data_IF_585839082870
#
_entry.id   IF_585839082870
#
_cell.length_a   1.000
_cell.length_b   1.000
_cell.length_c   1.000
_cell.angle_alpha   90.00
_cell.angle_beta   90.00
_cell.angle_gamma   90.00
#
_symmetry.space_group_name_H-M   'P 1'
#
loop_
_entity.id
_entity.type
_entity.pdbx_description
1 polymer ?
#
# COMPACT_ATOMS: atom_id res chain seq x y z
N UNK A 1 17.71 -34.85 25.04
CA UNK A 1 17.35 -34.53 23.79
C UNK A 1 16.32 -33.84 23.25
N UNK A 2 17.13 -32.08 23.32
CA UNK A 2 16.18 -31.26 23.58
C UNK A 2 17.16 -30.02 22.33
N UNK A 3 18.31 -30.52 22.00
CA UNK A 3 19.06 -28.76 21.53
C UNK A 3 19.10 -28.88 20.07
N UNK A 4 19.10 -30.33 19.49
CA UNK A 4 19.05 -30.60 17.87
C UNK A 4 18.59 -28.96 16.99
N UNK A 5 16.79 -28.80 17.58
CA UNK A 5 16.13 -28.37 17.34
C UNK A 5 16.44 -26.57 17.06
N UNK A 6 17.03 -26.21 18.57
CA UNK A 6 17.32 -24.73 18.51
C UNK A 6 18.45 -24.27 17.53
N UNK A 7 19.65 -24.88 17.62
CA UNK A 7 20.78 -24.12 16.79
C UNK A 7 20.31 -24.26 14.71
N UNK A 8 19.47 -24.87 14.64
CA UNK A 8 18.99 -24.84 12.82
C UNK A 8 18.02 -23.67 13.10
N UNK A 9 17.58 -23.12 13.37
CA UNK A 9 16.97 -22.08 13.27
C UNK A 9 17.47 -20.64 13.37
N UNK A 10 18.63 -20.60 14.25
CA UNK A 10 19.58 -20.08 14.24
C UNK A 10 20.65 -19.29 13.40
N UNK A 11 21.01 -20.61 12.94
CA UNK A 11 22.01 -20.51 11.77
C UNK A 11 21.26 -19.80 10.11
N UNK A 12 19.93 -20.11 10.15
CA UNK A 12 19.01 -19.38 9.47
C UNK A 12 19.09 -17.76 9.13
N UNK A 13 19.34 -17.26 10.40
CA UNK A 13 19.01 -15.78 10.77
C UNK A 13 20.44 -15.51 10.30
N UNK A 14 21.54 -15.77 10.26
CA UNK A 14 22.87 -15.49 10.46
C UNK A 14 23.56 -15.31 9.19
N UNK A 15 22.89 -16.51 8.22
CA UNK A 15 22.93 -16.10 6.61
C UNK A 15 22.64 -14.80 6.03
N UNK A 16 23.89 -14.43 5.00
CA UNK A 16 23.65 -13.52 4.17
C UNK A 16 22.78 -13.81 3.33
N UNK A 17 21.69 -12.85 2.43
CA UNK A 17 20.52 -13.34 1.79
C UNK A 17 20.45 -12.46 0.49
N UNK A 18 20.21 -13.00 -0.53
CA UNK A 18 20.13 -11.61 -1.99
C UNK A 18 18.81 -11.89 -2.32
N UNK A 19 18.08 -10.71 -2.14
CA UNK A 19 16.68 -10.53 -2.77
C UNK A 19 17.07 -10.62 -4.45
N UNK A 20 17.09 -11.41 -4.88
CA UNK A 20 16.85 -11.58 -6.57
C UNK A 20 15.46 -11.48 -7.61
N UNK A 21 14.23 -11.81 -6.49
CA UNK A 21 13.00 -11.40 -7.25
C UNK A 21 12.14 -11.08 -6.03
N UNK A 22 10.94 -9.89 -6.82
CA UNK A 22 9.66 -9.51 -5.99
C UNK A 22 8.66 -10.17 -7.05
N UNK A 23 7.77 -11.02 -6.38
CA UNK A 23 6.26 -11.72 -7.36
C UNK A 23 5.40 -10.89 -5.94
N UNK A 24 4.21 -10.22 -7.06
CA UNK A 24 3.02 -9.85 -6.26
C UNK A 24 1.68 -10.54 -7.21
N UNK A 25 1.16 -11.01 -6.40
CA UNK A 25 -0.20 -11.76 -6.86
C UNK A 25 -1.16 -10.84 -5.60
N UNK A 26 -2.73 -10.90 -6.41
CA UNK A 26 -4.15 -11.15 -6.03
C UNK A 26 -4.75 -9.15 -6.23
N UNK A 27 -3.80 -8.48 -6.68
CA UNK A 27 -3.73 -7.69 -7.42
C UNK A 27 -4.97 -7.26 -8.63
N UNK A 28 -5.52 -6.99 -8.40
CA UNK A 28 -6.67 -7.04 -9.41
C UNK A 28 -6.97 -6.05 -10.25
N UNK A 29 -7.33 -4.73 -9.33
CA UNK A 29 -7.43 -3.04 -9.81
C UNK A 29 -6.02 -2.65 -9.89
N UNK A 30 -5.10 -2.98 -9.13
CA UNK A 30 -3.77 -2.26 -9.37
C UNK A 30 -3.22 -2.49 -9.93
N UNK A 31 -2.19 -1.68 -10.97
CA UNK A 31 -1.34 -2.19 -11.49
C UNK A 31 -0.11 -2.98 -10.94
N UNK A 32 0.47 -4.32 -11.44
CA UNK A 32 1.77 -4.37 -11.00
C UNK A 32 2.99 -3.61 -11.31
N UNK A 33 2.97 -2.88 -12.37
CA UNK A 33 4.15 -1.99 -13.10
C UNK A 33 4.51 -1.28 -11.44
N UNK A 34 3.03 -0.27 -10.91
CA UNK A 34 2.90 0.65 -9.75
C UNK A 34 3.84 -0.22 -8.46
N UNK A 35 3.07 -1.30 -8.63
CA UNK A 35 3.60 -1.67 -6.95
C UNK A 35 5.02 -2.42 -6.97
N UNK A 36 5.50 -2.95 -8.15
CA UNK A 36 6.62 -3.08 -8.07
C UNK A 36 7.91 -1.85 -8.15
N UNK A 37 7.55 -1.11 -8.57
CA UNK A 37 8.05 0.04 -8.46
C UNK A 37 8.18 1.38 -6.98
N UNK A 38 7.40 0.55 -5.32
CA UNK A 38 7.49 0.95 -4.82
C UNK A 38 8.09 0.22 -3.59
N UNK A 39 8.64 -1.33 -4.53
CA UNK A 39 9.74 -2.06 -4.08
C UNK A 39 10.92 -2.55 -4.44
N UNK A 40 10.96 -1.95 -5.56
CA UNK A 40 12.16 -1.88 -6.51
C UNK A 40 13.55 -1.71 -5.58
N UNK A 41 13.44 -1.02 -4.59
CA UNK A 41 14.80 -0.51 -3.73
C UNK A 41 15.33 -2.07 -3.12
N UNK A 42 14.34 -2.78 -3.01
CA UNK A 42 14.84 -4.31 -2.11
C UNK A 42 15.21 -5.41 -3.05
N UNK A 43 15.06 -5.29 -4.02
CA UNK A 43 15.89 -6.28 -5.25
C UNK A 43 17.34 -5.90 -5.63
N UNK A 44 17.88 -6.84 -5.47
CA UNK A 44 19.58 -6.97 -5.38
C UNK A 44 20.06 -6.42 -3.98
N UNK A 45 19.72 -6.73 -2.86
CA UNK A 45 20.02 -6.27 -1.61
C UNK A 45 20.44 -7.26 -1.23
N UNK A 46 21.57 -7.27 -0.36
CA UNK A 46 22.45 -8.19 0.06
C UNK A 46 22.14 -8.26 1.59
N UNK A 47 21.71 -9.01 2.65
CA UNK A 47 21.48 -8.48 4.21
C UNK A 47 21.49 -9.68 4.70
N UNK A 48 22.00 -9.76 5.92
CA UNK A 48 21.15 -10.79 7.13
C UNK A 48 19.27 -10.78 7.00
N UNK A 49 18.77 -12.36 7.28
CA UNK A 49 17.71 -12.90 6.52
C UNK A 49 16.93 -11.94 7.52
N UNK A 50 17.38 -11.51 8.95
CA UNK A 50 16.18 -10.87 9.50
C UNK A 50 16.27 -9.20 9.54
N UNK A 51 16.73 -8.71 8.88
CA UNK A 51 16.97 -7.51 7.74
C UNK A 51 16.07 -7.46 6.86
N UNK A 52 16.16 -8.95 6.04
CA UNK A 52 14.88 -8.50 4.97
C UNK A 52 13.38 -8.93 5.19
N UNK A 53 13.58 -9.77 6.34
CA UNK A 53 12.07 -9.90 6.92
C UNK A 53 11.64 -8.31 7.76
N UNK A 54 12.71 -7.44 7.97
CA UNK A 54 12.08 -6.42 8.34
C UNK A 54 11.94 -5.11 7.51
N UNK A 55 12.67 -5.25 6.58
CA UNK A 55 12.54 -4.09 5.42
C UNK A 55 11.70 -4.71 4.04
N UNK A 56 11.12 -6.29 4.31
CA UNK A 56 9.83 -6.46 3.58
C UNK A 56 8.47 -5.43 4.29
N UNK A 57 8.83 -5.83 5.35
CA UNK A 57 7.67 -5.63 6.62
C UNK A 57 7.10 -4.43 6.05
N UNK A 58 8.53 -3.32 6.36
CA UNK A 58 8.09 -2.23 6.65
C UNK A 58 7.43 -2.22 5.27
N UNK A 59 8.28 -2.41 3.96
CA UNK A 59 7.24 -2.14 2.67
C UNK A 59 6.06 -2.56 2.50
N UNK A 60 5.28 -3.73 3.11
CA UNK A 60 4.11 -4.16 3.41
C UNK A 60 3.38 -3.19 4.00
N UNK A 61 3.87 -2.57 4.80
CA UNK A 61 3.23 -1.50 6.18
C UNK A 61 2.60 -0.31 5.13
N UNK A 62 3.90 0.40 3.89
CA UNK A 62 3.53 0.87 3.13
C UNK A 62 2.44 1.04 2.16
N UNK A 63 2.62 -0.13 1.52
CA UNK A 63 1.67 -0.69 0.67
C UNK A 63 0.22 -0.59 1.47
N UNK A 64 0.38 -1.55 2.32
CA UNK A 64 -1.07 -1.18 3.21
C UNK A 64 -1.43 0.40 3.20
N UNK A 65 -0.88 1.23 3.75
CA UNK A 65 -0.95 2.82 4.13
C UNK A 65 -1.45 3.25 2.63
N UNK A 66 -1.36 3.12 1.77
CA UNK A 66 -1.59 3.54 -0.22
C UNK A 66 -3.36 3.55 0.01
N UNK A 67 -3.52 2.37 1.43
CA UNK A 67 -5.03 2.84 1.07
C UNK A 67 -6.24 1.46 0.23
N UNK A 68 -5.21 0.85 -0.55
CA UNK A 68 -5.78 0.42 -1.78
C UNK A 68 -6.10 -1.19 -1.49
N UNK A 69 -5.22 -1.79 -0.17
CA UNK A 69 -5.22 -3.29 -0.10
C UNK A 69 -6.06 -3.39 1.27
N UNK A 70 -6.98 -4.11 1.38
CA UNK A 70 -7.54 -4.73 2.65
C UNK A 70 -6.40 -5.95 3.78
N UNK A 71 -5.43 -6.65 3.21
CA UNK A 71 -4.76 -7.08 3.26
C UNK A 71 -3.47 -7.63 2.54
N UNK A 72 -2.46 -7.62 3.01
CA UNK A 72 -1.30 -7.71 2.58
C UNK A 72 -0.45 -8.59 3.56
N UNK A 73 -0.25 -9.80 2.93
CA UNK A 73 0.62 -10.85 3.47
C UNK A 73 2.06 -11.13 2.81
N UNK A 74 3.09 -11.06 2.98
CA UNK A 74 4.39 -11.37 2.83
C UNK A 74 5.16 -12.61 2.96
N UNK A 75 5.58 -13.12 1.75
CA UNK A 75 6.48 -14.74 2.40
C UNK A 75 7.66 -14.50 1.62
N UNK A 76 9.24 -14.50 2.33
CA UNK A 76 9.84 -14.88 2.20
C UNK A 76 10.42 -16.32 2.10
N UNK A 77 10.53 -16.42 0.53
CA UNK A 77 10.96 -18.52 -0.16
C UNK A 77 12.48 -18.30 -0.47
N UNK A 78 12.76 -19.32 -0.43
CA UNK A 78 14.27 -19.69 -1.22
C UNK A 78 13.58 -19.73 -2.36
N UNK A 79 14.71 -18.84 -3.97
CA UNK A 79 14.34 -18.73 -5.33
C UNK A 79 14.38 -20.47 -5.42
N UNK A 80 13.48 -20.84 -6.00
CA UNK A 80 13.24 -22.08 -6.99
C UNK A 80 14.45 -22.36 -7.97
N UNK A 81 15.13 -22.99 -7.74
CA UNK A 81 16.64 -24.02 -8.45
C UNK A 81 17.32 -23.15 -8.00
N UNK A 82 17.76 -22.08 -6.73
CA UNK A 82 19.00 -21.65 -6.00
C UNK A 82 19.58 -22.99 -5.55
N UNK A 83 20.86 -23.64 -5.78
CA UNK A 83 22.08 -23.95 -5.09
C UNK A 83 22.72 -23.24 -4.46
N UNK A 84 22.35 -22.88 -3.00
CA UNK A 84 23.29 -21.55 -2.83
C UNK A 84 24.78 -21.78 -3.40
N UNK A 85 25.47 -20.63 -3.99
CA UNK A 85 27.00 -20.49 -4.25
C UNK A 85 27.84 -20.78 -3.43
N UNK A 86 28.56 -21.69 -3.78
CA UNK A 86 29.49 -22.37 -2.95
C UNK A 86 30.48 -21.50 -2.18
N UNK A 87 30.54 -19.82 -2.74
CA UNK A 87 30.90 -18.76 -1.36
C UNK A 87 30.08 -17.90 -1.39
N UNK A 88 28.56 -18.03 -2.15
CA UNK A 88 27.91 -16.94 -2.03
C UNK A 88 26.76 -16.36 -1.36
N UNK A 89 25.96 -15.20 -1.13
CA UNK A 89 24.28 -15.25 -0.60
C UNK A 89 23.60 -15.85 -0.75
N UNK A 90 22.65 -16.49 -0.04
CA UNK A 90 21.37 -17.60 -0.75
C UNK A 90 20.30 -16.70 -1.31
N UNK A 91 19.99 -17.20 -2.58
CA UNK A 91 19.29 -16.20 -3.27
C UNK A 91 17.85 -16.46 -2.99
N UNK A 92 17.17 -15.29 -2.54
CA UNK A 92 15.43 -15.32 -2.22
C UNK A 92 14.35 -14.14 -2.92
N UNK A 93 13.29 -15.06 -2.99
CA UNK A 93 12.06 -14.44 -3.93
C UNK A 93 10.89 -13.79 -2.80
N UNK A 94 11.01 -12.31 -2.79
CA UNK A 94 9.94 -11.90 -2.18
C UNK A 94 8.68 -12.19 -2.48
N UNK A 95 7.26 -12.69 -1.73
CA UNK A 95 6.46 -13.14 -2.92
C UNK A 95 5.09 -12.27 -1.79
N UNK A 96 4.45 -11.25 -2.20
CA UNK A 96 3.50 -10.23 -1.29
C UNK A 96 2.21 -10.74 -2.53
N UNK A 97 1.13 -11.44 -1.06
CA UNK A 97 0.01 -11.64 -1.48
C UNK A 97 -0.74 -10.58 -1.24
N UNK A 98 -1.60 -9.16 -2.11
CA UNK A 98 -2.41 -8.34 -1.73
C UNK A 98 -3.99 -8.88 -1.83
N UNK A 99 -4.62 -8.31 -1.09
CA UNK A 99 -6.14 -8.62 -1.34
C UNK A 99 -6.59 -7.20 -1.37
N UNK A 100 -6.86 -6.58 -2.87
CA UNK A 100 -7.94 -5.05 -3.08
C UNK A 100 -8.95 -5.11 -2.36
N UNK A 101 -9.14 -3.86 -1.33
CA UNK A 101 -10.36 -3.14 -1.13
C UNK A 101 -11.07 -3.03 -1.97
N UNK A 102 -12.45 -3.72 -2.05
CA UNK A 102 -14.07 -3.13 -2.90
C UNK A 102 -13.75 -1.58 -3.14
N UNK A 103 -13.75 -1.35 -4.53
CA UNK A 103 -13.50 -0.39 -4.75
C UNK A 103 -14.83 0.25 -4.59
N UNK A 104 -15.02 1.43 -3.13
CA UNK A 104 -16.12 1.91 -3.60
C UNK A 104 -15.91 3.39 -3.68
N UNK A 105 -17.13 4.06 -4.70
CA UNK A 105 -16.96 5.27 -4.25
C UNK A 105 -17.44 5.91 -2.73
N UNK A 106 -16.41 6.47 -2.62
CA UNK A 106 -16.77 6.69 -0.90
C UNK A 106 -17.48 8.30 -1.58
N UNK A 107 -18.28 8.68 -0.30
CA UNK A 107 -19.13 10.01 0.03
C UNK A 107 -19.76 10.42 1.08
N UNK A 108 -19.59 11.71 1.19
CA UNK A 108 -19.86 11.87 2.57
C UNK A 108 -20.55 13.11 2.12
N UNK A 109 -21.72 13.51 2.97
CA UNK A 109 -22.83 14.67 2.83
C UNK A 109 -22.95 15.02 4.69
N UNK A 110 -22.28 16.70 4.77
CA UNK A 110 -22.56 17.29 6.11
C UNK A 110 -22.30 19.05 5.46
N UNK A 111 -22.61 19.31 6.81
CA UNK A 111 -23.16 20.95 7.13
C UNK A 111 -22.18 21.44 7.95
N UNK A 112 -21.01 22.64 7.12
CA UNK A 112 -19.70 22.83 8.10
C UNK A 112 -20.73 24.32 8.48
N UNK A 113 -20.50 24.46 9.71
CA UNK A 113 -21.04 25.81 10.62
C UNK A 113 -19.84 26.87 10.60
N UNK A 114 -19.77 27.64 10.43
CA UNK A 114 -18.22 28.87 11.10
C UNK A 114 -18.78 29.60 12.45
N UNK A 115 -17.61 29.25 13.43
CA UNK A 115 -17.88 29.89 14.70
C UNK A 115 -18.13 31.33 14.86
N UNK A 116 -17.76 31.93 13.49
CA UNK A 116 -17.88 33.57 13.11
C UNK A 116 -19.44 34.09 12.66
N UNK A 117 -19.77 35.23 13.08
CA UNK A 117 -21.83 35.53 13.36
C UNK A 117 -21.78 36.05 12.40
N UNK A 118 -21.58 35.77 10.90
CA UNK A 118 -22.31 36.56 9.69
C UNK A 118 -21.70 35.17 8.78
N UNK A 119 -21.42 33.73 9.05
CA UNK A 119 -21.10 33.25 8.21
C UNK A 119 -22.19 31.86 7.75
N UNK A 120 -22.88 31.82 6.66
CA UNK A 120 -24.15 30.81 6.10
C UNK A 120 -23.36 29.68 5.89
N UNK A 121 -24.44 28.66 6.61
CA UNK A 121 -23.89 27.17 6.50
C UNK A 121 -24.10 26.83 5.30
N UNK A 122 -22.88 25.89 5.28
CA UNK A 122 -23.23 25.33 3.99
C UNK A 122 -22.91 23.88 3.81
N UNK A 123 -24.06 23.40 3.13
CA UNK A 123 -24.15 22.03 2.57
C UNK A 123 -22.85 21.35 1.80
N UNK A 124 -22.18 20.45 2.11
CA UNK A 124 -21.60 20.07 1.55
C UNK A 124 -21.58 18.16 1.45
N UNK A 125 -21.12 17.45 -0.32
CA UNK A 125 -21.21 16.68 -0.67
C UNK A 125 -20.02 15.95 -1.45
N UNK A 126 -19.20 15.15 -0.87
CA UNK A 126 -17.99 14.84 -1.29
C UNK A 126 -18.62 13.55 -1.83
N UNK A 127 -17.80 13.29 -3.15
CA UNK A 127 -17.50 11.89 -3.49
C UNK A 127 -15.66 11.87 -4.13
N UNK A 128 -15.22 10.31 -3.55
CA UNK A 128 -13.78 10.35 -3.80
C UNK A 128 -14.18 8.90 -5.08
N UNK A 129 -13.04 8.25 -5.67
CA UNK A 129 -12.93 7.67 -6.09
C UNK A 129 -11.20 6.72 -6.12
N UNK A 130 -10.53 6.12 -5.13
CA UNK A 130 -9.50 5.74 -4.64
C UNK A 130 -9.10 5.03 -5.85
N UNK A 131 -7.69 5.04 -6.42
CA UNK A 131 -7.22 4.14 -7.20
C UNK A 131 -7.76 4.01 -8.65
N UNK A 132 -8.27 4.59 -9.29
CA UNK A 132 -9.27 4.51 -10.38
C UNK A 132 -8.50 4.21 -11.85
N UNK A 133 -7.07 4.22 -11.90
CA UNK A 133 -6.92 3.81 -12.92
C UNK A 133 -5.62 2.59 -12.44
N UNK A 134 -5.62 2.68 -11.10
CA UNK A 134 -4.35 1.28 -10.94
C UNK A 134 -3.33 1.74 -10.60
N UNK A 135 -2.99 2.94 -10.39
CA UNK A 135 -1.73 3.50 -10.43
C UNK A 135 -1.65 4.95 -8.85
N UNK A 136 -2.32 4.84 -7.94
CA UNK A 136 -2.89 5.44 -7.04
C UNK A 136 -3.06 6.41 -7.42
N UNK A 137 -4.25 7.02 -7.96
CA UNK A 137 -4.53 8.03 -8.57
C UNK A 137 -5.89 8.41 -7.40
N UNK A 138 -6.59 9.44 -7.03
CA UNK A 138 -7.80 9.47 -6.48
C UNK A 138 -8.39 10.68 -7.07
N UNK A 139 -9.92 10.60 -7.91
CA UNK A 139 -10.62 11.25 -8.08
C UNK A 139 -11.55 11.54 -7.03
N UNK A 140 -11.19 13.06 -6.65
CA UNK A 140 -12.35 13.75 -5.79
C UNK A 140 -12.78 14.46 -6.05
N UNK A 141 -14.11 14.82 -5.94
CA UNK A 141 -15.25 15.88 -6.28
C UNK A 141 -15.99 16.40 -5.15
N UNK A 142 -16.05 17.86 -4.57
CA UNK A 142 -17.02 18.49 -3.79
C UNK A 142 -17.64 19.19 -4.16
N UNK A 143 -19.07 19.31 -4.07
CA UNK A 143 -20.25 19.80 -4.20
C UNK A 143 -20.47 20.92 -3.14
N UNK A 144 -20.36 22.08 -2.86
CA UNK A 144 -20.89 22.95 -2.16
C UNK A 144 -21.68 24.03 -2.23
N UNK A 145 -23.16 23.99 -1.33
CA UNK A 145 -24.30 24.67 -1.52
C UNK A 145 -24.33 25.50 -0.19
N UNK A 146 -23.84 27.04 -0.55
CA UNK A 146 -24.03 28.07 0.07
C UNK A 146 -25.55 27.97 0.35
N UNK A 147 -25.81 28.58 1.68
CA UNK A 147 -27.56 28.42 2.45
C UNK A 147 -28.05 29.93 2.75
N UNK A 148 -27.62 30.72 1.53
CA UNK A 148 -28.33 32.14 2.25
C UNK A 148 -29.73 32.01 2.16
N UNK A 149 -29.94 32.24 3.89
CA UNK A 149 -31.40 31.91 4.24
C UNK A 149 -32.55 30.85 3.80
N UNK A 150 -31.83 29.71 3.16
CA UNK A 150 -32.35 29.33 2.47
C UNK A 150 -32.60 29.20 1.26
N UNK A 151 -31.54 29.23 -0.02
CA UNK A 151 -32.21 29.25 -1.47
C UNK A 151 -30.81 28.61 -2.12
N UNK A 152 -31.23 27.67 -2.93
CA UNK A 152 -30.38 26.92 -3.88
C UNK A 152 -29.45 27.42 -4.73
N UNK A 153 -28.13 28.06 -4.57
CA UNK A 153 -27.49 27.56 -6.01
C UNK A 153 -26.06 26.95 -5.62
N UNK A 154 -25.87 26.10 -6.32
CA UNK A 154 -24.63 25.18 -6.28
C UNK A 154 -23.54 25.53 -7.27
N UNK A 155 -22.13 25.34 -6.64
CA UNK A 155 -21.12 25.75 -7.04
C UNK A 155 -19.92 24.50 -7.85
N UNK A 156 -19.34 24.04 -8.69
CA UNK A 156 -19.05 22.80 -9.22
C UNK A 156 -17.43 23.14 -8.82
N UNK A 157 -16.96 22.61 -7.79
CA UNK A 157 -15.40 22.73 -7.96
C UNK A 157 -14.70 21.24 -8.44
N UNK A 158 -13.82 21.11 -9.20
CA UNK A 158 -13.24 19.65 -9.94
C UNK A 158 -11.55 19.88 -9.33
N UNK A 159 -11.17 19.24 -8.48
CA UNK A 159 -9.70 19.25 -7.98
C UNK A 159 -9.78 17.52 -8.61
N UNK A 160 -8.87 17.80 -9.51
CA UNK A 160 -7.64 16.31 -10.21
C UNK A 160 -6.61 16.49 -9.10
N UNK A 161 -5.96 15.67 -7.84
CA UNK A 161 -5.04 15.31 -7.40
C UNK A 161 -4.33 14.14 -7.93
N UNK A 162 -3.19 14.40 -9.16
CA UNK A 162 -2.47 12.87 -9.20
C UNK A 162 -1.14 13.42 -8.54
N UNK A 163 -1.12 12.31 -7.44
CA UNK A 163 0.18 12.42 -6.45
C UNK A 163 1.50 11.51 -7.10
#
# INVERSE_FOLDING_TARGET
MGDHFSEHFEEIFDEEVLIDDILISGNTRTKTDFLVDQLADLVGQKLPMTEIFAKAHERGVNLHRLGFFSNVDINVNKAPDSEAPKNGPLPCVLHYTVKDKPGMFRGWLGIKGSMDDVSVPILYANISAPNLLGRGEELQTDIGVKIPGFSLAGEISLKAQIS
#
